data_IF_239476057329
#
_entry.id   IF_239476057329
#
_cell.length_a   1.000
_cell.length_b   1.000
_cell.length_c   1.000
_cell.angle_alpha   90.00
_cell.angle_beta   90.00
_cell.angle_gamma   90.00
#
_symmetry.space_group_name_H-M   'P 1'
#
loop_
_entity.id
_entity.type
_entity.pdbx_description
1 polymer ?
#
# COMPACT_ATOMS: atom_id res chain seq x y z
N UNK A 1 -7.25 -9.83 -6.56
CA UNK A 1 -7.31 -7.82 -7.02
C UNK A 1 -6.99 -7.87 -8.55
N UNK A 2 -8.46 -7.36 -9.45
CA UNK A 2 -8.32 -6.85 -10.83
C UNK A 2 -7.74 -5.38 -10.88
N UNK A 3 -8.02 -5.11 -11.82
CA UNK A 3 -7.22 -3.28 -12.20
C UNK A 3 -8.73 -2.16 -11.68
N UNK A 4 -9.27 -2.80 -11.45
CA UNK A 4 -10.84 -1.69 -10.76
C UNK A 4 -10.82 -2.48 -9.31
N UNK A 5 -10.46 -3.21 -8.54
CA UNK A 5 -10.43 -3.45 -7.47
C UNK A 5 -9.01 -2.26 -6.93
N UNK A 6 -7.70 -2.32 -7.48
CA UNK A 6 -6.49 -1.44 -7.39
C UNK A 6 -6.70 -0.30 -7.75
N UNK A 7 -7.90 0.28 -8.68
CA UNK A 7 -8.15 1.98 -8.46
C UNK A 7 -8.93 2.45 -7.56
N UNK A 8 -10.28 1.61 -7.24
CA UNK A 8 -11.03 2.05 -6.52
C UNK A 8 -10.22 2.07 -4.80
N UNK A 9 -9.33 0.94 -4.37
CA UNK A 9 -8.45 1.40 -3.54
C UNK A 9 -7.97 2.53 -3.41
N UNK A 10 -7.02 3.34 -4.72
CA UNK A 10 -6.22 4.06 -5.24
C UNK A 10 -7.08 5.04 -4.49
N UNK A 11 -7.90 5.21 -5.16
CA UNK A 11 -8.82 6.33 -5.31
C UNK A 11 -9.77 6.76 -3.63
N UNK A 12 -10.23 5.63 -2.85
CA UNK A 12 -10.37 5.78 -1.42
C UNK A 12 -8.87 6.31 -0.58
N UNK A 13 -7.86 5.82 -1.03
CA UNK A 13 -6.81 6.15 -0.42
C UNK A 13 -6.83 7.63 -0.85
N UNK A 14 -6.91 7.91 -1.79
CA UNK A 14 -6.64 9.61 -1.79
C UNK A 14 -7.00 10.29 -1.44
N UNK A 15 -8.78 10.58 -1.48
CA UNK A 15 -9.64 11.06 -0.68
C UNK A 15 -9.35 11.28 0.72
N UNK A 16 -8.84 9.95 1.14
CA UNK A 16 -8.72 10.21 2.77
C UNK A 16 -7.21 10.29 3.22
N UNK A 17 -6.44 11.44 1.88
CA UNK A 17 -5.05 12.24 1.83
C UNK A 17 -3.67 11.08 2.17
N UNK A 18 -3.83 9.74 1.41
CA UNK A 18 -3.18 9.37 1.87
C UNK A 18 -2.43 8.78 0.38
N UNK A 19 -1.25 8.74 -0.34
CA UNK A 19 -0.55 9.56 -1.61
C UNK A 19 0.18 7.57 -1.79
N UNK A 20 -0.02 7.07 -2.48
CA UNK A 20 0.31 5.48 -3.00
C UNK A 20 1.32 6.00 -3.99
N UNK A 21 2.26 5.17 -4.23
CA UNK A 21 3.35 4.72 -5.32
C UNK A 21 3.19 2.83 -5.02
N UNK A 22 3.11 2.58 -6.33
CA UNK A 22 3.74 0.74 -6.68
C UNK A 22 4.18 1.04 -7.56
N UNK A 23 5.66 0.06 -7.26
CA UNK A 23 6.65 -0.07 -8.09
C UNK A 23 6.80 -1.02 -8.69
N UNK A 24 7.02 -1.75 -9.52
CA UNK A 24 8.24 -2.97 -10.36
C UNK A 24 9.11 -3.00 -10.12
N UNK A 25 10.06 -3.22 -9.81
CA UNK A 25 11.70 -2.98 -9.69
C UNK A 25 12.79 -4.53 -10.42
N UNK A 26 12.61 -3.98 -12.10
CA UNK A 26 13.44 -5.14 -12.91
C UNK A 26 14.86 -5.71 -12.43
N UNK A 27 15.76 -4.95 -11.93
CA UNK A 27 16.91 -5.14 -11.67
C UNK A 27 16.81 -6.03 -9.40
N UNK A 28 16.15 -5.29 -9.14
CA UNK A 28 15.62 -6.12 -7.80
C UNK A 28 15.34 -7.57 -8.42
N UNK A 29 14.32 -7.92 -8.94
CA UNK A 29 14.30 -9.52 -9.87
C UNK A 29 15.51 -10.18 -10.18
N UNK A 30 16.28 -9.46 -10.94
CA UNK A 30 17.00 -10.17 -11.85
C UNK A 30 17.92 -10.13 -10.86
N UNK A 31 18.37 -9.57 -9.48
CA UNK A 31 19.41 -10.21 -7.87
C UNK A 31 18.61 -10.99 -7.94
N UNK A 32 17.75 -11.88 -7.96
CA UNK A 32 16.28 -12.80 -6.58
C UNK A 32 15.73 -12.07 -5.72
N UNK A 33 16.18 -10.59 -5.89
CA UNK A 33 15.53 -10.16 -4.46
C UNK A 33 14.07 -9.96 -4.46
N UNK A 34 13.11 -9.18 -3.80
CA UNK A 34 11.90 -8.56 -3.57
C UNK A 34 11.11 -7.66 -4.94
N UNK A 35 10.98 -8.03 -5.99
CA UNK A 35 10.50 -6.76 -6.94
C UNK A 35 9.70 -5.86 -7.02
N UNK A 36 8.92 -6.24 -6.35
CA UNK A 36 7.55 -4.77 -5.77
C UNK A 36 7.97 -3.98 -4.51
N UNK A 37 7.52 -3.40 -4.52
CA UNK A 37 8.07 -1.88 -3.76
C UNK A 37 6.31 -1.28 -3.49
N UNK A 38 5.89 -1.05 -2.22
CA UNK A 38 4.66 0.19 -1.84
C UNK A 38 4.82 1.00 -0.75
N UNK A 39 4.60 2.14 -0.97
CA UNK A 39 4.55 3.12 -0.33
C UNK A 39 3.34 3.93 0.29
N UNK A 40 3.32 4.11 1.39
CA UNK A 40 1.79 5.10 1.37
C UNK A 40 2.80 6.52 2.19
N UNK A 41 2.19 7.74 1.81
CA UNK A 41 3.01 8.76 2.80
C UNK A 41 1.33 9.82 2.47
N UNK A 42 1.96 10.64 3.52
CA UNK A 42 0.55 11.88 3.65
C UNK A 42 0.15 12.04 4.82
N UNK A 43 -0.50 12.80 5.11
CA UNK A 43 -1.09 13.44 6.67
C UNK A 43 -1.95 12.04 7.52
N UNK A 44 -2.45 11.41 7.25
CA UNK A 44 -3.49 10.35 7.03
C UNK A 44 -2.52 9.02 7.66
N UNK A 45 -1.37 9.17 7.01
CA UNK A 45 -0.45 7.83 7.78
C UNK A 45 0.15 8.25 8.97
N UNK A 46 -0.15 9.21 9.72
CA UNK A 46 -0.09 9.18 11.35
C UNK A 46 1.33 9.64 11.46
N UNK A 47 1.82 10.04 12.65
CA UNK A 47 3.24 10.73 13.22
C UNK A 47 4.07 9.72 12.16
N UNK A 48 4.24 8.93 11.42
CA UNK A 48 5.49 7.87 11.25
C UNK A 48 5.70 8.78 9.60
N UNK A 49 4.64 9.30 9.10
CA UNK A 49 4.41 10.26 7.76
C UNK A 49 4.95 9.15 6.02
N UNK A 50 5.17 8.06 6.52
CA UNK A 50 5.78 7.07 5.15
C UNK A 50 5.64 5.69 5.85
N UNK A 51 4.95 4.68 5.05
CA UNK A 51 4.75 3.25 5.69
C UNK A 51 5.14 2.44 4.29
N UNK A 52 5.98 1.56 4.69
CA UNK A 52 6.51 0.55 3.00
C UNK A 52 6.77 -0.60 3.27
N UNK A 53 6.72 -1.42 2.26
CA UNK A 53 6.84 -2.65 2.17
C UNK A 53 7.88 -2.72 0.64
N UNK A 54 8.64 -3.82 0.62
CA UNK A 54 9.06 -4.50 -0.25
C UNK A 54 8.97 -5.96 -0.34
N UNK A 55 8.11 -6.93 -1.38
CA UNK A 55 7.36 -7.82 -1.07
C UNK A 55 7.71 -8.76 -2.56
N UNK A 56 7.49 -9.59 -2.15
CA UNK A 56 7.26 -10.82 -4.00
C UNK A 56 6.31 -10.44 -4.64
N UNK A 57 5.26 -10.13 -4.44
CA UNK A 57 3.89 -9.82 -5.22
C UNK A 57 3.25 -8.39 -4.72
N UNK A 58 2.61 -7.79 -5.37
CA UNK A 58 1.64 -6.90 -5.22
C UNK A 58 0.73 -6.59 -4.03
N UNK A 59 -0.01 -8.02 -3.87
CA UNK A 59 -1.23 -8.15 -2.81
C UNK A 59 -0.51 -8.27 -1.78
N UNK A 60 0.60 -9.16 -1.48
CA UNK A 60 1.57 -9.23 -0.18
C UNK A 60 1.81 -8.07 0.29
N UNK A 61 2.07 -7.04 -0.82
CA UNK A 61 2.86 -5.59 -0.40
C UNK A 61 1.68 -4.60 0.00
N UNK A 62 -0.03 -5.17 -0.42
CA UNK A 62 -0.50 -4.09 -0.21
C UNK A 62 -1.05 -4.68 1.10
N UNK A 63 -1.33 -6.03 1.07
CA UNK A 63 -1.73 -6.83 2.75
C UNK A 63 -1.01 -5.89 3.64
N UNK A 64 0.60 -5.94 3.44
CA UNK A 64 1.29 -5.44 4.37
C UNK A 64 1.41 -3.90 4.92
N UNK A 65 1.18 -2.56 3.80
CA UNK A 65 1.04 -1.49 4.24
C UNK A 65 -0.28 -1.49 4.43
N UNK A 66 -1.45 -1.77 4.19
CA UNK A 66 -2.67 -1.56 4.53
C UNK A 66 -2.82 -1.71 5.78
N UNK A 67 -2.15 -2.96 6.74
CA UNK A 67 -2.53 -3.64 8.22
C UNK A 67 -1.70 -2.48 8.89
N UNK A 68 -0.63 -2.09 8.49
CA UNK A 68 0.11 -1.45 8.87
C UNK A 68 -0.55 -0.07 9.13
N UNK A 69 -1.28 0.62 7.98
CA UNK A 69 -1.51 2.07 7.91
C UNK A 69 -2.72 1.87 9.32
N UNK A 70 -3.56 0.35 9.57
CA UNK A 70 -4.63 0.48 10.50
C UNK A 70 -4.56 0.72 11.45
N UNK A 71 -2.75 0.18 11.91
CA UNK A 71 -2.08 0.40 13.54
C UNK A 71 -2.01 1.89 13.47
N UNK A 72 -2.16 2.69 12.47
CA UNK A 72 -1.97 4.32 13.31
C UNK A 72 -3.18 4.68 13.43
N UNK A 73 -3.03 5.83 14.16
CA UNK A 73 -4.08 6.57 15.07
C UNK A 73 -5.29 7.05 13.60
N UNK A 74 -6.22 6.85 13.67
CA UNK A 74 -7.11 7.36 12.58
C UNK A 74 -8.55 7.14 12.62
N UNK A 75 -9.38 7.42 11.68
CA UNK A 75 -10.61 6.41 11.51
C UNK A 75 -10.20 5.57 10.22
N UNK A 76 -10.70 4.17 10.22
CA UNK A 76 -9.85 3.37 9.41
C UNK A 76 -11.70 2.31 9.06
N UNK A 77 -12.59 3.02 9.47
CA UNK A 77 -14.12 2.37 8.87
C UNK A 77 -14.47 2.40 6.93
N UNK A 78 -13.54 3.55 6.77
CA UNK A 78 -13.32 3.44 5.31
C UNK A 78 -12.16 2.30 4.06
N UNK A 79 -11.12 1.93 4.96
CA UNK A 79 -10.43 0.98 4.65
C UNK A 79 -10.68 -0.34 4.46
N UNK A 80 -11.16 -0.96 2.88
CA UNK A 80 -11.71 -2.09 3.00
C UNK A 80 -11.37 -3.47 3.75
N UNK A 81 -11.96 -4.17 4.02
CA UNK A 81 -11.90 -5.21 5.29
C UNK A 81 -10.86 -6.40 4.58
N UNK A 82 -10.94 -6.93 3.42
CA UNK A 82 -10.40 -7.63 2.96
C UNK A 82 -9.84 -7.25 1.23
N UNK A 83 -8.74 -7.47 1.17
CA UNK A 83 -8.11 -7.73 -0.61
C UNK A 83 -7.45 -8.61 -0.38
N UNK A 84 -8.45 -9.54 -1.52
CA UNK A 84 -7.89 -11.00 -1.47
C UNK A 84 -7.80 -10.93 -2.89
#
# INVERSE_FOLDING_TARGET
>A
MDLRDLSDLMEILGDQGVATLLQFNQERLADNGKPWTVILTGPAVGPIRIIDYDGDTLPECLNVVLNKLREQPGDWSWLPIDFS
#
